data_IF_819054101540
#
_entry.id   IF_819054101540
#
_cell.length_a   1.000
_cell.length_b   1.000
_cell.length_c   1.000
_cell.angle_alpha   90.00
_cell.angle_beta   90.00
_cell.angle_gamma   90.00
#
_symmetry.space_group_name_H-M   'P 1'
#
loop_
_entity.id
_entity.type
_entity.pdbx_description
1 polymer ?
#
# COMPACT_ATOMS: atom_id res chain seq x y z
N UNK A 1 -15.64 20.68 -10.69
CA UNK A 1 -14.70 19.87 -9.60
C UNK A 1 -13.60 20.15 -9.45
N UNK A 2 -12.72 20.21 -8.56
CA UNK A 2 -11.78 20.18 -8.23
C UNK A 2 -11.02 18.83 -8.87
N UNK A 3 -9.57 18.60 -9.44
CA UNK A 3 -9.20 17.66 -9.61
C UNK A 3 -8.66 16.89 -8.24
N UNK A 4 -8.83 15.50 -8.15
CA UNK A 4 -8.54 14.87 -6.49
C UNK A 4 -6.75 14.87 -6.29
N UNK A 5 -6.20 14.91 -5.80
CA UNK A 5 -4.97 14.86 -5.83
C UNK A 5 -4.04 13.29 -5.70
N UNK A 6 -3.32 12.88 -6.63
CA UNK A 6 -3.05 11.64 -7.04
C UNK A 6 -2.97 11.41 -5.34
N UNK A 7 -3.16 10.17 -4.73
CA UNK A 7 -2.21 9.30 -3.62
C UNK A 7 -0.99 9.11 -3.42
N UNK A 8 -0.49 9.32 -2.63
CA UNK A 8 0.89 9.15 -2.28
C UNK A 8 1.35 7.87 -1.26
N UNK A 9 2.14 7.06 -1.21
CA UNK A 9 1.97 6.54 -0.37
C UNK A 9 1.99 6.85 1.27
N UNK A 10 2.89 8.33 1.54
CA UNK A 10 2.73 9.01 2.41
C UNK A 10 1.40 9.09 3.17
N UNK A 11 0.87 9.14 1.82
CA UNK A 11 -0.85 10.11 2.46
C UNK A 11 -1.53 8.42 3.55
N UNK A 12 -1.05 7.29 3.01
CA UNK A 12 -1.95 6.38 3.46
C UNK A 12 -0.90 5.17 4.38
N UNK A 13 -0.08 6.02 5.07
CA UNK A 13 0.58 5.45 6.25
C UNK A 13 1.18 6.81 6.96
N UNK A 14 1.09 5.92 8.55
CA UNK A 14 1.43 6.79 9.67
C UNK A 14 3.18 7.49 9.72
N UNK A 15 3.15 8.25 10.19
CA UNK A 15 5.01 9.15 9.62
C UNK A 15 5.81 7.86 10.09
N UNK A 16 5.95 7.01 11.09
CA UNK A 16 6.80 6.00 11.36
C UNK A 16 6.65 4.79 10.69
N UNK A 17 5.72 4.42 10.19
CA UNK A 17 5.46 3.16 9.03
C UNK A 17 5.92 3.94 7.33
N UNK A 18 5.84 5.20 7.73
CA UNK A 18 6.25 5.45 6.23
C UNK A 18 7.99 5.81 6.20
N UNK A 19 8.46 5.45 7.17
CA UNK A 19 9.95 5.59 7.47
C UNK A 19 10.40 3.98 6.99
N UNK A 20 9.96 3.57 7.73
CA UNK A 20 9.84 2.38 7.77
C UNK A 20 10.06 1.06 6.44
N UNK A 21 8.60 1.48 6.21
CA UNK A 21 8.49 1.27 4.53
C UNK A 21 9.09 1.53 3.36
N UNK A 22 9.61 3.17 3.35
CA UNK A 22 10.64 3.34 2.15
C UNK A 22 11.99 2.66 2.76
N UNK A 23 12.32 2.18 3.68
CA UNK A 23 13.73 1.47 4.38
C UNK A 23 13.74 0.09 3.82
N UNK A 24 12.62 -0.45 4.11
CA UNK A 24 12.13 -1.93 3.65
C UNK A 24 12.44 -1.80 1.78
N UNK A 25 11.77 -0.75 1.36
CA UNK A 25 11.77 -0.60 -0.22
C UNK A 25 13.49 -0.37 -0.95
N UNK A 26 13.94 0.18 -0.23
CA UNK A 26 15.46 0.45 -0.71
C UNK A 26 16.48 -0.28 -0.17
N UNK A 27 16.20 -1.66 0.73
CA UNK A 27 17.02 -2.90 1.25
C UNK A 27 15.91 -3.81 1.51
N UNK A 28 15.39 -4.25 0.51
CA UNK A 28 14.87 -5.85 0.68
C UNK A 28 15.55 -6.73 0.60
N UNK A 29 14.65 -7.21 1.91
CA UNK A 29 15.51 -8.53 2.76
C UNK A 29 16.06 -7.82 4.39
N UNK A 30 15.66 -6.64 4.11
CA UNK A 30 16.78 -6.29 5.28
C UNK A 30 16.31 -6.96 6.83
N UNK A 31 16.84 -6.95 8.20
CA UNK A 31 16.47 -7.21 9.19
C UNK A 31 15.87 -6.23 9.47
N UNK A 32 15.69 -6.41 11.36
CA UNK A 32 14.82 -5.84 12.26
C UNK A 32 16.20 -4.95 12.79
N UNK A 33 17.14 -5.47 13.27
CA UNK A 33 18.40 -4.53 13.34
C UNK A 33 18.82 -3.96 12.21
N UNK A 34 19.27 -4.29 11.31
CA UNK A 34 19.78 -2.93 10.28
C UNK A 34 18.52 -2.09 10.41
N UNK A 35 17.36 -2.51 9.47
CA UNK A 35 16.25 -1.28 9.31
C UNK A 35 16.59 -0.28 11.04
N UNK A 36 16.50 -0.57 12.18
CA UNK A 36 16.56 0.43 12.95
C UNK A 36 17.87 1.29 13.09
N UNK A 37 19.35 0.83 12.63
CA UNK A 37 20.62 1.20 12.08
C UNK A 37 20.20 2.34 10.99
N UNK A 38 19.38 1.86 10.26
CA UNK A 38 19.14 2.56 9.09
C UNK A 38 17.92 3.48 9.18
N UNK A 39 17.58 3.72 10.16
CA UNK A 39 16.48 4.49 10.61
C UNK A 39 17.28 5.15 10.93
N UNK A 40 17.64 4.94 11.81
CA UNK A 40 18.24 5.82 13.86
C UNK A 40 19.58 7.12 12.85
N UNK A 41 19.72 6.53 11.67
CA UNK A 41 21.08 7.35 10.83
C UNK A 41 20.73 8.77 10.63
N UNK A 42 19.44 8.76 10.11
CA UNK A 42 18.25 10.10 9.81
C UNK A 42 17.95 10.84 11.04
N UNK A 43 17.94 10.20 11.99
CA UNK A 43 17.02 11.17 13.37
C UNK A 43 17.98 11.46 14.10
N UNK A 44 17.80 12.49 14.62
CA UNK A 44 18.32 13.21 16.27
C UNK A 44 18.13 12.65 17.18
N UNK A 45 16.91 11.73 17.27
CA UNK A 45 16.86 11.06 18.31
C UNK A 45 16.36 9.74 18.28
N UNK A 46 16.95 8.70 18.55
CA UNK A 46 17.17 7.38 17.93
C UNK A 46 15.59 7.08 18.78
N UNK A 47 14.91 5.51 17.82
CA UNK A 47 14.18 5.36 18.25
C UNK A 47 14.55 3.24 19.04
N UNK A 48 14.24 3.21 20.04
CA UNK A 48 14.42 1.92 20.25
C UNK A 48 14.39 0.51 19.28
N UNK A 49 15.16 -0.53 18.95
CA UNK A 49 15.34 -1.68 18.19
C UNK A 49 13.51 -2.41 17.98
N UNK A 50 13.39 -2.67 19.68
CA UNK A 50 11.82 -2.80 19.83
C UNK A 50 10.69 -2.19 18.76
N UNK A 51 11.00 -0.84 19.60
CA UNK A 51 9.83 0.24 18.56
C UNK A 51 9.60 0.08 16.90
N UNK A 52 11.04 -0.29 16.53
CA UNK A 52 10.80 -0.43 15.49
C UNK A 52 10.35 -2.15 14.76
N UNK A 53 10.50 -3.12 15.67
CA UNK A 53 10.43 -4.31 15.27
C UNK A 53 8.92 -4.39 15.27
N UNK A 54 7.95 -3.57 16.46
CA UNK A 54 6.85 -3.75 16.54
C UNK A 54 6.05 -2.93 15.41
N UNK A 55 6.29 -2.22 14.88
CA UNK A 55 5.86 -1.21 13.70
C UNK A 55 5.79 -2.17 12.30
N UNK A 56 7.36 -2.94 12.33
CA UNK A 56 7.67 -3.85 11.15
C UNK A 56 6.68 -5.00 11.21
N UNK A 57 6.43 -5.53 12.77
CA UNK A 57 5.60 -7.03 12.87
C UNK A 57 3.85 -6.38 12.41
N UNK A 58 3.73 -5.14 12.75
CA UNK A 58 2.31 -4.24 12.42
C UNK A 58 2.16 -4.21 11.15
N UNK A 59 2.97 -4.14 9.85
CA UNK A 59 3.42 -3.98 8.51
C UNK A 59 3.03 -5.15 7.92
N UNK A 60 3.48 -6.24 8.60
CA UNK A 60 3.46 -7.35 8.18
C UNK A 60 1.73 -8.02 8.69
N UNK A 61 1.27 -8.10 9.46
CA UNK A 61 0.28 -8.37 9.80
C UNK A 61 -0.67 -7.63 9.09
N UNK A 62 -0.22 -6.65 8.41
CA UNK A 62 -1.67 -5.84 7.13
C UNK A 62 -1.17 -6.32 6.38
N UNK A 63 -0.44 -6.54 5.86
CA UNK A 63 -0.45 -7.88 4.36
C UNK A 63 0.77 -6.88 3.67
N UNK A 64 1.49 -5.53 4.51
CA UNK A 64 2.59 -4.66 3.60
C UNK A 64 3.48 -4.78 3.47
N UNK A 65 4.17 -5.98 4.75
CA UNK A 65 5.10 -6.71 4.66
C UNK A 65 5.15 -8.22 4.25
N UNK A 66 6.46 -8.56 3.71
CA UNK A 66 6.52 -10.21 4.02
C UNK A 66 7.61 -10.40 4.61
N UNK A 67 8.21 -11.99 5.30
CA UNK A 67 9.35 -12.25 5.74
C UNK A 67 9.77 -13.13 5.70
N UNK A 68 10.63 -13.90 5.60
CA UNK A 68 11.56 -14.88 5.66
C UNK A 68 12.12 -14.98 6.94
N UNK A 69 12.73 -16.34 7.54
CA UNK A 69 13.23 -16.89 8.49
C UNK A 69 14.72 -17.10 8.49
N UNK A 70 15.75 -16.43 8.97
CA UNK A 70 17.15 -16.75 8.40
C UNK A 70 17.55 -16.88 10.68
N UNK A 71 17.78 -17.79 10.58
CA UNK A 71 18.32 -18.29 12.03
C UNK A 71 17.14 -18.16 12.86
N UNK A 72 17.68 -17.08 13.49
CA UNK A 72 16.14 -16.52 14.36
C UNK A 72 16.16 -15.31 13.75
N UNK A 73 16.29 -14.79 12.69
CA UNK A 73 15.93 -13.40 11.98
C UNK A 73 15.47 -13.33 11.55
N UNK A 74 14.52 -12.73 11.60
CA UNK A 74 13.27 -11.67 10.00
C UNK A 74 14.07 -10.94 9.42
N UNK A 75 13.58 -11.40 7.77
CA UNK A 75 13.92 -10.50 6.95
C UNK A 75 13.00 -9.87 6.43
N UNK A 76 12.89 -8.68 5.93
CA UNK A 76 11.77 -8.18 5.78
C UNK A 76 11.67 -7.49 4.35
N UNK A 77 10.76 -7.77 3.71
CA UNK A 77 10.36 -7.26 2.08
C UNK A 77 8.77 -6.99 1.78
N UNK A 78 9.17 -5.85 1.29
CA UNK A 78 7.45 -5.48 0.65
C UNK A 78 6.78 -6.17 0.00
N UNK A 79 5.74 -6.41 -0.05
CA UNK A 79 4.96 -7.90 -0.86
C UNK A 79 4.81 -6.67 -2.41
N UNK A 80 4.60 -5.17 -2.66
CA UNK A 80 4.98 -4.40 -4.04
C UNK A 80 5.71 -3.83 -3.55
N UNK A 81 6.15 -3.53 -5.06
CA UNK A 81 7.41 -2.39 -5.10
C UNK A 81 6.45 -1.11 -4.70
N UNK A 82 7.17 -0.03 -4.13
CA UNK A 82 7.21 1.20 -3.87
C UNK A 82 6.10 1.99 -4.79
N UNK A 83 6.26 1.77 -6.36
CA UNK A 83 5.36 2.67 -7.29
C UNK A 83 4.03 1.66 -7.71
N UNK A 84 4.04 0.90 -7.21
CA UNK A 84 2.53 -0.20 -7.46
C UNK A 84 1.69 -0.05 -6.00
N UNK A 85 2.55 0.58 -4.90
CA UNK A 85 1.69 0.18 -3.45
C UNK A 85 0.45 1.46 -3.38
N UNK A 86 0.25 2.25 -3.65
CA UNK A 86 -0.79 3.19 -3.92
C UNK A 86 -2.06 2.14 -4.88
N UNK A 87 -1.65 1.99 -5.70
CA UNK A 87 -2.55 1.06 -6.71
C UNK A 87 -2.99 -0.26 -6.43
N UNK A 88 -2.12 -1.17 -5.29
CA UNK A 88 -2.29 -2.14 -5.16
C UNK A 88 -3.36 -2.18 -4.15
N UNK A 89 -3.19 -0.94 -2.69
CA UNK A 89 -4.15 -0.30 -1.99
C UNK A 89 -5.27 -0.81 -2.30
N UNK A 90 -5.11 0.37 -2.89
CA UNK A 90 -6.72 0.74 -3.39
C UNK A 90 -7.64 -0.58 -3.51
N UNK A 91 -6.93 -1.35 -4.87
CA UNK A 91 -7.38 -2.55 -5.12
C UNK A 91 -8.06 -3.75 -3.81
N UNK A 92 -7.05 -3.36 -3.17
CA UNK A 92 -7.28 -4.62 -1.79
C UNK A 92 -8.85 -3.46 -1.39
N UNK A 93 -8.78 -2.42 -0.91
CA UNK A 93 -9.99 -1.52 -0.50
C UNK A 93 -11.22 -1.90 -1.44
N UNK A 94 -10.89 -1.89 -2.53
CA UNK A 94 -12.16 -2.55 -3.66
C UNK A 94 -12.95 -3.59 -3.31
N UNK A 95 -11.49 -4.80 -3.10
CA UNK A 95 -12.13 -5.95 -3.25
C UNK A 95 -12.45 -6.47 -1.56
N UNK A 96 -12.23 -5.44 -0.23
CA UNK A 96 -13.17 -5.46 0.89
C UNK A 96 -14.55 -5.20 0.37
N UNK A 97 -15.11 -4.05 -0.55
CA UNK A 97 -15.94 -3.65 -0.26
C UNK A 97 -16.76 -4.56 -1.96
N UNK A 98 -16.68 -5.51 -2.31
CA UNK A 98 -17.06 -6.88 -2.80
C UNK A 98 -17.69 -7.54 -1.74
N UNK A 99 -16.35 -8.05 -0.97
CA UNK A 99 -17.29 -9.04 -0.01
C UNK A 99 -18.11 -8.65 1.23
N UNK A 100 -18.09 -7.33 1.47
CA UNK A 100 -18.73 -6.81 2.31
C UNK A 100 -20.13 -6.48 1.76
N UNK A 101 -20.48 -5.54 0.57
CA UNK A 101 -21.40 -5.47 0.00
C UNK A 101 -22.11 -6.39 -1.33
N UNK A 102 -20.87 -7.27 -1.40
CA UNK A 102 -21.50 -8.19 -2.87
C UNK A 102 -21.06 -7.15 -4.70
N UNK A 103 -21.18 -7.85 -5.01
CA UNK A 103 -21.07 -7.28 -6.65
C UNK A 103 -21.37 -6.67 -7.38
N UNK A 104 -23.12 -6.55 -7.25
CA UNK A 104 -23.41 -6.00 -7.86
C UNK A 104 -23.69 -4.80 -7.39
N UNK A 105 -24.00 -4.18 -5.98
CA UNK A 105 -24.19 -3.59 -5.18
C UNK A 105 -22.86 -2.44 -5.12
N UNK A 106 -21.86 -3.03 -4.99
CA UNK A 106 -20.11 -2.51 -5.24
C UNK A 106 -20.46 -1.84 -6.77
N UNK A 107 -20.67 -2.60 -7.54
CA UNK A 107 -20.69 -2.32 -9.07
C UNK A 107 -21.72 -0.67 -9.32
N UNK A 108 -22.62 -1.04 -8.44
CA UNK A 108 -23.67 0.50 -8.77
C UNK A 108 -23.52 1.45 -7.85
N UNK A 109 -22.69 1.22 -6.90
CA UNK A 109 -22.45 2.39 -5.99
C UNK A 109 -21.17 2.81 -6.80
N UNK A 110 -19.98 2.42 -7.49
CA UNK A 110 -19.26 3.26 -7.95
C UNK A 110 -19.86 3.80 -9.17
N UNK A 111 -20.52 3.01 -10.04
CA UNK A 111 -21.20 4.13 -11.30
C UNK A 111 -22.56 5.09 -10.69
N UNK A 112 -22.64 4.87 -9.36
CA UNK A 112 -24.01 6.11 -9.19
C UNK A 112 -22.81 7.17 -7.96
N UNK A 113 -21.63 6.98 -7.83
CA UNK A 113 -20.92 7.87 -7.04
C UNK A 113 -19.97 8.11 -8.47
N UNK A 114 -19.99 7.88 -9.84
CA UNK A 114 -19.10 8.55 -10.69
C UNK A 114 -20.44 9.65 -11.49
N UNK A 115 -21.67 9.17 -11.37
CA UNK A 115 -22.39 8.97 -12.12
C UNK A 115 -22.62 10.77 -12.70
N UNK A 116 -22.22 11.84 -11.54
CA UNK A 116 -22.32 13.27 -11.57
C UNK A 116 -21.01 14.02 -12.13
N UNK A 117 -20.24 13.02 -12.88
CA UNK A 117 -18.63 13.66 -12.99
C UNK A 117 -18.79 12.83 -14.84
N UNK A 118 -18.79 13.80 -15.78
CA UNK A 118 -19.06 13.05 -16.78
C UNK A 118 -17.74 12.51 -17.80
N UNK A 119 -16.44 13.32 -16.83
CA UNK A 119 -15.52 12.77 -17.13
C UNK A 119 -14.57 11.55 -16.46
N UNK A 120 -15.40 11.18 -15.73
CA UNK A 120 -14.80 9.86 -14.70
C UNK A 120 -16.12 9.06 -15.32
N UNK A 121 -16.58 9.52 -15.57
CA UNK A 121 -17.61 8.24 -16.71
C UNK A 121 -16.51 7.43 -17.96
N UNK A 122 -16.57 8.86 -19.05
CA UNK A 122 -15.46 8.29 -19.84
C UNK A 122 -14.30 7.79 -19.55
N UNK A 123 -13.67 8.10 -18.42
CA UNK A 123 -12.30 7.48 -18.20
C UNK A 123 -12.59 6.06 -17.20
N UNK A 124 -13.90 5.89 -17.13
CA UNK A 124 -14.07 4.25 -16.80
C UNK A 124 -14.22 3.71 -17.32
N UNK A 125 -15.31 4.29 -19.17
CA UNK A 125 -15.01 3.40 -20.22
C UNK A 125 -14.01 3.14 -20.98
N UNK A 126 -12.96 3.90 -21.21
CA UNK A 126 -12.12 3.84 -21.86
C UNK A 126 -11.27 2.49 -20.92
N UNK A 127 -10.99 2.76 -19.14
CA UNK A 127 -10.20 1.86 -18.84
C UNK A 127 -10.79 0.09 -18.78
N UNK A 128 -12.30 0.13 -19.01
CA UNK A 128 -13.02 -0.74 -19.21
C UNK A 128 -12.87 -1.58 -20.42
N UNK A 129 -12.79 -0.79 -21.45
CA UNK A 129 -12.48 -0.89 -22.70
C UNK A 129 -10.65 -1.66 -23.22
N UNK A 130 -10.19 -1.21 -22.15
CA UNK A 130 -8.50 -1.63 -22.31
C UNK A 130 -8.47 -2.77 -21.52
N UNK A 131 -9.05 -3.38 -20.29
CA UNK A 131 -8.86 -4.26 -19.55
C UNK A 131 -9.54 -5.63 -20.25
N UNK A 132 -10.56 -5.11 -21.40
CA UNK A 132 -11.08 -6.15 -22.07
C UNK A 132 -10.06 -6.58 -23.23
N UNK A 133 -9.46 -5.49 -23.61
CA UNK A 133 -9.02 -5.78 -24.80
C UNK A 133 -7.52 -6.54 -24.45
N UNK A 134 -7.13 -6.37 -23.32
CA UNK A 134 -5.39 -7.18 -22.42
C UNK A 134 -6.29 -8.38 -22.00
N UNK A 135 -7.45 -8.87 -21.74
CA UNK A 135 -7.82 -10.31 -21.37
C UNK A 135 -8.14 -11.15 -22.84
N UNK A 136 -8.09 -10.82 -23.45
CA UNK A 136 -7.82 -11.62 -25.14
C UNK A 136 -6.69 -11.53 -25.85
#
# INVERSE_FOLDING_TARGET
MARRKRAKPTDLLGPLEAQIMATVWRHPGVSGVDATDLINEKRDVPLSHRTILTVLSRLDAKGYLTHVVDGRTYLYTAVVPEGEFVAWHAERAVKALFERYGDDTTISGLLGAAATDPAMLERLDDLLNRYRSSAT
#
